data_IF_314747080600
#
_entry.id   IF_314747080600
#
_cell.length_a   1.000
_cell.length_b   1.000
_cell.length_c   1.000
_cell.angle_alpha   90.00
_cell.angle_beta   90.00
_cell.angle_gamma   90.00
#
_symmetry.space_group_name_H-M   'P 1'
#
loop_
_entity.id
_entity.type
_entity.pdbx_description
1 polymer ?
#
# COMPACT_ATOMS: atom_id res chain seq x y z
N UNK A 1 9.65 8.51 6.63
CA UNK A 1 9.14 7.34 6.28
C UNK A 1 10.18 7.28 5.02
N UNK A 2 11.30 6.38 5.64
CA UNK A 2 11.78 6.07 4.41
C UNK A 2 11.55 4.84 3.71
N UNK A 3 12.18 4.02 2.55
CA UNK A 3 11.55 3.18 1.73
C UNK A 3 11.44 1.98 2.63
N UNK A 4 11.99 1.32 3.80
CA UNK A 4 12.18 0.55 4.19
C UNK A 4 10.87 0.06 5.16
N UNK A 5 10.46 1.39 5.53
CA UNK A 5 9.35 1.32 6.40
C UNK A 5 8.19 1.52 5.35
N UNK A 6 8.07 2.44 4.50
CA UNK A 6 7.35 2.18 3.82
C UNK A 6 6.34 0.69 3.01
N UNK A 7 7.71 -0.05 2.49
CA UNK A 7 7.65 -1.58 2.07
C UNK A 7 6.87 -2.28 3.15
N UNK A 8 7.33 -2.27 4.24
CA UNK A 8 7.36 -2.91 5.64
C UNK A 8 5.45 -2.82 5.37
N UNK A 9 5.46 -1.63 6.00
CA UNK A 9 3.93 -1.21 5.78
C UNK A 9 2.65 -1.68 4.63
N UNK A 10 3.17 -1.57 3.13
CA UNK A 10 2.51 -1.90 2.28
C UNK A 10 1.92 -3.42 2.39
N UNK A 11 3.25 -4.45 2.78
CA UNK A 11 3.39 -5.72 3.01
C UNK A 11 2.12 -6.19 4.30
N UNK A 12 2.47 -5.57 5.25
CA UNK A 12 0.95 -5.41 6.06
C UNK A 12 0.02 -5.44 5.66
N UNK A 13 -0.36 -4.21 5.12
CA UNK A 13 -1.25 -3.71 4.49
C UNK A 13 -2.04 -4.96 3.46
N UNK A 14 -1.07 -5.26 2.80
CA UNK A 14 -1.42 -6.57 1.66
C UNK A 14 -1.79 -7.40 2.09
N UNK A 15 -1.39 -8.39 3.55
CA UNK A 15 -1.76 -9.11 3.98
C UNK A 15 -2.87 -8.69 4.62
N UNK A 16 -3.73 -7.93 5.43
CA UNK A 16 -4.85 -7.40 5.71
C UNK A 16 -5.58 -7.35 4.77
N UNK A 17 -5.54 -7.60 3.65
CA UNK A 17 -6.56 -7.20 2.10
C UNK A 17 -6.91 -8.85 1.53
N UNK A 18 -5.21 -9.69 1.95
CA UNK A 18 -5.70 -11.76 1.66
C UNK A 18 -6.61 -11.87 2.73
N UNK A 19 -6.36 -11.47 4.02
CA UNK A 19 -7.04 -11.88 4.53
C UNK A 19 -8.31 -12.08 4.69
N UNK A 20 -8.77 -10.62 4.79
CA UNK A 20 -10.01 -10.23 4.63
C UNK A 20 -10.91 -10.60 3.52
N UNK A 21 -10.35 -10.88 2.17
CA UNK A 21 -10.87 -11.10 0.84
C UNK A 21 -11.27 -12.66 1.62
N UNK A 22 -10.66 -13.80 2.29
CA UNK A 22 -10.99 -14.83 2.21
C UNK A 22 -12.11 -15.07 3.62
N UNK A 23 -12.66 -14.00 4.02
CA UNK A 23 -13.79 -13.70 4.68
C UNK A 23 -14.63 -12.86 4.19
N UNK A 24 -14.83 -12.07 3.63
CA UNK A 24 -15.63 -11.16 3.20
C UNK A 24 -15.64 -10.70 1.56
N UNK A 25 -16.97 -10.05 1.37
CA UNK A 25 -17.00 -9.88 -0.17
C UNK A 25 -16.24 -8.91 -0.51
N UNK A 26 -15.78 -8.57 -1.67
CA UNK A 26 -14.79 -7.70 -2.36
C UNK A 26 -15.50 -6.36 -2.15
N UNK A 27 -16.79 -6.23 -2.64
CA UNK A 27 -17.35 -4.94 -1.99
C UNK A 27 -17.77 -4.92 -0.54
N UNK A 28 -16.98 -5.21 0.23
CA UNK A 28 -17.42 -5.05 1.27
C UNK A 28 -17.12 -3.33 1.78
N UNK A 29 -17.69 -2.62 2.81
CA UNK A 29 -16.81 -1.60 2.91
C UNK A 29 -15.11 -1.50 3.81
N UNK A 30 -15.17 -2.22 4.42
CA UNK A 30 -14.17 -2.87 4.72
C UNK A 30 -12.88 -3.48 3.81
N UNK A 31 -13.31 -3.94 2.92
CA UNK A 31 -12.39 -4.54 1.62
C UNK A 31 -11.98 -3.05 1.34
N UNK A 32 -13.30 -2.56 0.73
CA UNK A 32 -13.00 -1.01 -0.24
C UNK A 32 -11.81 -0.25 0.78
N UNK A 33 -12.23 -0.27 2.05
CA UNK A 33 -11.30 0.54 3.28
C UNK A 33 -9.53 0.07 3.20
N UNK A 34 -9.60 -1.25 3.17
CA UNK A 34 -7.93 -1.56 3.15
C UNK A 34 -7.59 -1.24 1.63
N UNK A 35 -8.48 -1.27 0.74
CA UNK A 35 -7.78 -1.66 -0.81
C UNK A 35 -7.35 0.10 -0.70
N UNK A 36 -7.76 1.10 -1.01
CA UNK A 36 -7.65 2.51 -0.86
C UNK A 36 -6.69 2.78 0.09
N UNK A 37 -6.25 2.58 1.26
CA UNK A 37 -5.11 2.54 2.23
C UNK A 37 -3.50 1.61 1.82
N UNK A 38 -4.08 0.41 0.72
CA UNK A 38 -3.29 -0.18 -0.04
C UNK A 38 -2.46 1.14 -1.23
N UNK A 39 -3.61 1.00 -2.04
CA UNK A 39 -3.33 2.53 -3.12
C UNK A 39 -2.89 3.63 -2.44
N UNK A 40 -3.23 4.53 -1.52
CA UNK A 40 -2.40 5.10 -0.90
C UNK A 40 -0.84 5.33 -1.17
N UNK A 41 -0.72 3.70 -0.42
CA UNK A 41 1.04 3.90 -0.02
C UNK A 41 1.33 3.30 -0.76
N UNK A 42 1.11 2.60 -2.26
CA UNK A 42 1.61 1.86 -3.33
C UNK A 42 2.18 3.63 -4.28
N UNK A 43 1.37 4.65 -3.90
CA UNK A 43 1.43 5.49 -4.52
C UNK A 43 2.38 7.04 -3.91
N UNK A 44 2.47 6.41 -2.66
CA UNK A 44 3.44 7.04 -2.15
C UNK A 44 4.66 6.43 -2.43
N UNK A 45 4.64 5.02 -2.32
CA UNK A 45 6.20 4.67 -2.73
C UNK A 45 6.63 4.84 -4.00
N UNK A 46 5.55 5.38 -5.13
CA UNK A 46 6.19 5.27 -6.36
C UNK A 46 6.78 7.03 -6.26
N UNK A 47 5.96 7.62 -5.77
CA UNK A 47 6.90 9.21 -5.72
C UNK A 47 7.92 9.47 -4.82
N UNK A 48 8.53 8.33 -4.02
CA UNK A 48 9.63 8.47 -3.44
C UNK A 48 10.55 8.17 -4.42
N UNK A 49 10.13 7.27 -4.98
CA UNK A 49 11.28 6.44 -5.94
C UNK A 49 11.25 7.51 -7.36
N UNK A 50 10.64 7.80 -7.48
CA UNK A 50 10.40 9.10 -8.88
C UNK A 50 11.64 10.13 -8.28
N UNK A 51 11.30 10.69 -6.86
CA UNK A 51 11.67 11.97 -5.93
C UNK A 51 13.69 11.54 -5.99
N UNK A 52 13.66 10.00 -5.53
CA UNK A 52 15.58 9.70 -5.81
C UNK A 52 15.86 9.45 -6.87
N UNK A 53 15.45 9.12 -7.88
CA UNK A 53 15.67 8.77 -9.43
C UNK A 53 16.34 9.90 -9.69
N UNK A 54 15.75 11.51 -9.14
CA UNK A 54 15.73 12.60 -9.91
C UNK A 54 16.69 13.34 -9.12
N UNK A 55 17.16 12.68 -8.03
CA UNK A 55 18.33 13.69 -6.93
C UNK A 55 19.58 13.09 -7.71
N UNK A 56 19.57 11.98 -8.87
CA UNK A 56 21.12 11.66 -8.88
C UNK A 56 21.20 12.34 -10.21
N UNK A 57 20.81 13.31 -10.80
CA UNK A 57 21.56 13.91 -11.32
C UNK A 57 22.01 15.19 -11.08
#
# INVERSE_FOLDING_TARGET
>A
MDKQQLSSKIEKVRGQLVQTASHESLSSSKMQQISSRLDRLLNKYERLIKQQEHKVL
#
